data_IF_571285994488
#
_entry.id   IF_571285994488
#
_cell.length_a   1.000
_cell.length_b   1.000
_cell.length_c   1.000
_cell.angle_alpha   90.00
_cell.angle_beta   90.00
_cell.angle_gamma   90.00
#
_symmetry.space_group_name_H-M   'P 1'
#
loop_
_entity.id
_entity.type
_entity.pdbx_description
1 polymer ?
#
# COMPACT_ATOMS: atom_id res chain seq x y z
N UNK A 1 15.54 7.95 6.47
CA UNK A 1 14.02 8.39 6.81
C UNK A 1 13.60 7.76 5.78
N UNK A 2 12.37 6.69 5.36
CA UNK A 2 12.04 6.20 4.20
C UNK A 2 11.41 7.16 3.86
N UNK A 3 11.68 6.87 2.19
CA UNK A 3 10.58 7.75 1.31
C UNK A 3 9.55 7.30 1.43
N UNK A 4 8.48 8.62 2.07
CA UNK A 4 7.33 8.22 1.77
C UNK A 4 6.17 8.69 0.43
N UNK A 5 5.35 7.86 0.32
CA UNK A 5 4.53 7.98 -1.23
C UNK A 5 3.23 8.81 -0.65
N UNK A 6 2.81 9.47 -1.31
CA UNK A 6 1.54 10.62 -1.16
C UNK A 6 0.84 10.32 -2.12
N UNK A 7 -0.20 10.05 -1.89
CA UNK A 7 -1.85 10.50 -2.78
C UNK A 7 -1.97 11.81 -2.66
N UNK A 8 -2.19 12.47 -3.44
CA UNK A 8 -2.59 13.86 -4.01
C UNK A 8 -4.05 13.93 -4.26
N UNK A 9 -4.92 13.44 -5.20
CA UNK A 9 -6.20 13.33 -5.75
C UNK A 9 -7.01 11.85 -5.98
N UNK A 10 -7.40 11.74 -4.33
CA UNK A 10 -7.72 10.18 -3.81
C UNK A 10 -9.04 10.39 -4.52
N UNK A 11 -10.33 11.21 -4.45
CA UNK A 11 -11.42 11.45 -5.02
C UNK A 11 -11.27 10.64 -6.83
N UNK A 12 -10.52 11.12 -7.60
CA UNK A 12 -10.31 10.50 -8.95
C UNK A 12 -9.98 9.30 -9.09
N UNK A 13 -9.57 8.38 -8.32
CA UNK A 13 -9.31 6.56 -7.76
C UNK A 13 -10.30 5.91 -8.40
N UNK A 14 -10.25 5.44 -9.64
CA UNK A 14 -10.85 4.41 -10.21
C UNK A 14 -10.67 2.80 -9.24
N UNK A 15 -10.13 2.78 -8.87
CA UNK A 15 -9.59 1.43 -7.97
C UNK A 15 -8.78 0.34 -9.42
N UNK A 16 -8.10 0.80 -10.18
CA UNK A 16 -7.56 0.00 -11.35
C UNK A 16 -6.86 -0.70 -10.60
N UNK A 17 -5.86 -0.73 -9.86
CA UNK A 17 -4.57 -1.39 -9.32
C UNK A 17 -3.71 -1.24 -9.53
N UNK A 18 -3.20 -0.45 -11.31
CA UNK A 18 -2.06 -0.13 -11.46
C UNK A 18 -1.49 0.10 -10.30
N UNK A 19 -1.34 1.04 -9.53
CA UNK A 19 0.03 1.58 -8.57
C UNK A 19 0.25 0.05 -7.62
N UNK A 20 -0.58 -0.50 -7.57
CA UNK A 20 -0.70 -2.09 -6.67
C UNK A 20 1.00 -3.05 -7.25
N UNK A 21 0.40 -3.12 -8.42
CA UNK A 21 1.25 -3.91 -9.20
C UNK A 21 2.64 -2.64 -9.57
N UNK A 22 2.56 -1.64 -10.08
CA UNK A 22 3.67 -1.03 -9.94
C UNK A 22 4.58 -1.30 -9.02
N UNK A 23 3.53 -0.91 -7.32
CA UNK A 23 4.85 -1.37 -6.21
C UNK A 23 5.62 -2.57 -6.08
N UNK A 24 4.65 -3.68 -6.65
CA UNK A 24 5.25 -5.07 -6.92
C UNK A 24 6.54 -5.29 -7.42
N UNK A 25 6.17 -4.77 -8.54
CA UNK A 25 7.18 -4.68 -9.60
C UNK A 25 8.09 -3.76 -9.43
N UNK A 26 8.35 -2.83 -8.61
CA UNK A 26 9.91 -2.10 -8.29
C UNK A 26 10.59 -2.86 -7.47
N UNK A 27 9.60 -4.17 -6.95
CA UNK A 27 10.89 -5.25 -6.23
C UNK A 27 10.70 -6.64 -6.46
N UNK A 28 10.97 -6.35 -8.23
CA UNK A 28 11.68 -7.56 -8.63
C UNK A 28 10.29 -8.80 -8.56
N UNK A 29 8.60 -8.26 -7.90
CA UNK A 29 7.89 -9.51 -7.54
C UNK A 29 6.84 -9.81 -8.86
N UNK A 30 6.33 -10.62 -9.16
CA UNK A 30 5.55 -10.72 -10.36
C UNK A 30 4.00 -10.84 -9.28
N UNK A 31 2.63 -9.63 -9.87
CA UNK A 31 1.57 -9.88 -8.77
C UNK A 31 1.51 -9.21 -7.49
N UNK A 32 1.04 -9.28 -6.77
CA UNK A 32 0.79 -8.17 -5.46
C UNK A 32 0.84 -8.64 -4.33
N UNK A 33 1.33 -9.81 -4.24
CA UNK A 33 1.75 -10.01 -2.76
C UNK A 33 2.63 -9.32 -2.11
N UNK A 34 3.63 -8.69 -2.26
CA UNK A 34 4.91 -7.93 -2.61
C UNK A 34 4.28 -6.49 -2.28
N UNK A 35 3.00 -6.21 -2.72
CA UNK A 35 2.17 -4.63 -2.47
C UNK A 35 2.40 -3.84 -1.61
N UNK A 36 3.10 -2.74 -0.99
CA UNK A 36 2.09 -1.93 -0.13
C UNK A 36 1.34 -1.07 -0.29
N UNK A 37 0.48 -1.61 -1.41
CA UNK A 37 -0.61 -0.83 -2.29
C UNK A 37 -1.43 -1.28 -1.91
N UNK A 38 -2.97 -0.69 -1.79
CA UNK A 38 -4.30 -1.89 -1.68
C UNK A 38 -5.16 -1.27 -2.12
N UNK A 39 -5.49 -0.78 -3.50
CA UNK A 39 -7.04 -0.45 -3.93
C UNK A 39 -7.95 -0.92 -2.77
N UNK A 40 -9.31 0.29 -2.88
CA UNK A 40 -10.25 -0.81 -1.93
C UNK A 40 -11.69 0.32 -2.82
N UNK A 41 -12.75 -0.91 -3.11
CA UNK A 41 -13.72 -0.22 -3.26
C UNK A 41 -14.60 0.62 -2.26
N UNK A 42 -15.13 1.51 -2.58
CA UNK A 42 -15.61 1.93 -0.82
C UNK A 42 -17.42 1.81 -0.40
N UNK A 43 -17.89 1.19 -1.55
CA UNK A 43 -18.98 0.37 -2.08
C UNK A 43 -19.91 0.17 -3.29
N UNK A 44 -19.16 -0.57 -4.36
CA UNK A 44 -19.35 -0.69 -5.92
C UNK A 44 -19.41 1.14 -6.34
N UNK A 45 -19.92 0.71 -7.90
CA UNK A 45 -19.99 1.69 -9.00
C UNK A 45 -20.26 3.50 -8.20
N UNK A 46 -20.95 3.38 -6.69
CA UNK A 46 -21.51 4.74 -6.43
C UNK A 46 -20.78 5.56 -5.71
N UNK A 47 -19.81 5.10 -4.72
CA UNK A 47 -19.01 5.72 -3.61
C UNK A 47 -17.58 5.52 -4.31
N UNK A 48 -17.46 5.46 -5.63
CA UNK A 48 -15.97 4.81 -5.88
C UNK A 48 -14.89 4.36 -5.16
N UNK A 49 -13.69 4.69 -5.27
CA UNK A 49 -12.40 3.57 -4.91
C UNK A 49 -11.90 4.77 -4.08
N UNK A 50 -10.77 3.94 -3.02
CA UNK A 50 -9.45 4.67 -2.55
C UNK A 50 -8.46 3.65 -2.46
N UNK A 51 -7.07 3.90 -1.81
CA UNK A 51 -6.01 3.40 -1.64
C UNK A 51 -5.66 3.38 -0.17
N UNK A 52 -5.50 2.10 0.13
CA UNK A 52 -4.40 1.85 1.32
C UNK A 52 -3.18 1.69 1.08
N UNK A 53 -2.39 2.40 1.73
CA UNK A 53 -1.26 2.47 2.08
C UNK A 53 -0.14 2.11 2.86
N UNK A 54 1.33 1.55 2.84
CA UNK A 54 1.83 1.73 3.49
C UNK A 54 2.81 2.99 3.88
N UNK A 55 2.06 3.30 4.73
CA UNK A 55 2.99 5.21 5.19
C UNK A 55 4.51 5.24 5.97
N UNK A 56 5.21 4.07 5.89
CA UNK A 56 7.02 4.01 6.30
C UNK A 56 6.57 4.86 7.48
N UNK A 57 6.06 4.35 8.56
CA UNK A 57 5.77 4.76 9.92
C UNK A 57 7.35 5.03 10.73
N UNK A 58 7.82 5.96 11.24
CA UNK A 58 8.92 5.75 11.84
C UNK A 58 9.17 4.61 13.18
N UNK A 59 7.83 4.57 14.00
CA UNK A 59 7.76 3.28 14.52
C UNK A 59 6.14 2.43 14.14
N UNK A 60 6.51 1.46 13.65
CA UNK A 60 5.69 0.98 13.17
C UNK A 60 4.66 -0.07 13.87
N UNK A 61 3.65 0.03 14.38
CA UNK A 61 2.66 -0.98 15.23
C UNK A 61 2.57 -2.06 14.55
N UNK A 62 2.13 -2.26 13.44
CA UNK A 62 1.86 -3.54 12.61
C UNK A 62 3.48 -4.56 13.25
N UNK A 63 4.70 -4.09 13.00
CA UNK A 63 5.63 -4.92 13.02
C UNK A 63 6.03 -5.46 14.52
N UNK A 64 5.66 -4.28 15.32
CA UNK A 64 5.76 -4.72 17.01
C UNK A 64 4.69 -5.56 17.24
N UNK A 65 3.60 -5.63 16.27
CA UNK A 65 2.66 -6.84 17.20
C UNK A 65 2.72 -7.71 16.62
N UNK A 66 3.52 -8.18 15.60
CA UNK A 66 3.48 -9.40 14.46
C UNK A 66 4.13 -10.76 15.48
N UNK A 67 3.39 -11.66 15.36
CA UNK A 67 3.75 -12.78 16.44
C UNK A 67 4.89 -13.77 15.60
N UNK A 68 5.01 -13.79 14.68
CA UNK A 68 5.90 -14.29 13.93
C UNK A 68 7.13 -13.50 13.64
N UNK A 69 7.45 -12.59 13.75
CA UNK A 69 8.23 -12.05 13.21
C UNK A 69 8.81 -11.59 11.74
N UNK A 70 7.38 -11.39 11.01
CA UNK A 70 7.58 -11.71 9.58
C UNK A 70 7.01 -10.88 8.87
N UNK A 71 7.27 -9.58 9.45
CA UNK A 71 6.85 -7.84 9.43
C UNK A 71 8.39 -7.28 9.40
N UNK A 72 8.96 -6.56 8.89
CA UNK A 72 10.14 -5.99 9.21
C UNK A 72 9.49 -4.24 8.84
N UNK A 73 10.42 -3.48 9.33
CA UNK A 73 10.05 -1.62 9.06
C UNK A 73 10.88 -1.85 7.88
N UNK A 74 10.35 -1.00 7.26
CA UNK A 74 10.58 -0.58 5.72
C UNK A 74 11.94 0.04 6.31
N UNK A 75 13.08 -0.25 4.88
CA UNK A 75 14.51 0.43 4.90
C UNK A 75 14.43 1.56 4.04
N UNK A 76 14.71 2.77 4.83
CA UNK A 76 15.39 3.71 3.39
C UNK A 76 15.80 5.63 4.38
#
# INVERSE_FOLDING_TARGET
>A
MPKRLIVKDVEKCVGCGLCMYACSRMHGEIGNDYSGILPVSLSGFERGATVILCRACEDPPCAQVCPTGALTPREG
#
